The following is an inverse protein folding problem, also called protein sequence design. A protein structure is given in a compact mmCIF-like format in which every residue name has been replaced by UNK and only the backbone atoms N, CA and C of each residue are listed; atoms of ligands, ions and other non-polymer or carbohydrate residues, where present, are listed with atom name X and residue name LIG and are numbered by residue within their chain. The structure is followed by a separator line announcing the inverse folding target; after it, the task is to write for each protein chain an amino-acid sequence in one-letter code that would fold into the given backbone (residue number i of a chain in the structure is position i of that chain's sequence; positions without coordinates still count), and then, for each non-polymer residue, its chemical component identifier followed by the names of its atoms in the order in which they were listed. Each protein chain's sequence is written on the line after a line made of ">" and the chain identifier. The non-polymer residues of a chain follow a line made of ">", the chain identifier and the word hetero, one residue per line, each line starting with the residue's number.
data_IF_687087745542
#
_entry.id   IF_687087745542
#
_cell.length_a   1.000
_cell.length_b   1.000
_cell.length_c   1.000
_cell.angle_alpha   90.00
_cell.angle_beta   90.00
_cell.angle_gamma   90.00
#
_symmetry.space_group_name_H-M   'P 1'
#
loop_
_entity.id
_entity.type
_entity.pdbx_description
1 polymer ?
#
# COMPACT_ATOMS: atom_id res chain seq x y z
N UNK A 1 -55.08 6.88 50.53
CA UNK A 1 -54.12 6.27 50.00
C UNK A 1 -54.37 5.65 48.77
N UNK A 2 -55.56 5.37 47.88
CA UNK A 2 -55.83 5.43 46.38
C UNK A 2 -55.92 6.22 45.75
N UNK A 3 -55.98 7.83 45.84
CA UNK A 3 -56.19 9.02 44.92
C UNK A 3 -54.21 9.42 44.93
N UNK A 4 -53.85 9.23 45.38
CA UNK A 4 -51.82 9.04 45.54
C UNK A 4 -51.56 7.97 44.42
N UNK A 5 -51.78 7.08 44.77
CA UNK A 5 -51.08 5.93 43.23
C UNK A 5 -51.83 6.27 42.13
N UNK A 6 -52.79 6.65 42.16
CA UNK A 6 -53.33 7.46 40.48
C UNK A 6 -52.79 8.29 40.28
N UNK A 7 -52.15 9.33 40.78
CA UNK A 7 -51.40 10.64 40.56
C UNK A 7 -49.99 10.37 40.00
N UNK A 8 -49.24 9.26 41.00
CA UNK A 8 -48.19 8.43 40.27
C UNK A 8 -47.99 7.93 38.94
N UNK A 9 -49.18 7.00 39.28
CA UNK A 9 -49.32 6.32 37.70
C UNK A 9 -49.40 7.31 36.26
N UNK A 10 -50.14 8.44 36.80
CA UNK A 10 -50.33 9.29 35.63
C UNK A 10 -48.93 9.93 35.34
N UNK A 11 -48.29 10.77 35.99
CA UNK A 11 -47.30 11.17 35.64
C UNK A 11 -46.15 9.99 35.33
N UNK A 12 -45.83 9.11 35.74
CA UNK A 12 -44.88 7.96 34.74
C UNK A 12 -45.33 8.19 33.38
N UNK A 13 -46.94 7.87 33.17
CA UNK A 13 -47.36 7.65 31.71
C UNK A 13 -47.08 8.59 31.09
N UNK A 14 -47.00 9.98 31.34
CA UNK A 14 -47.01 11.31 30.69
C UNK A 14 -45.17 11.19 30.07
N UNK A 15 -44.12 10.91 31.39
CA UNK A 15 -43.14 11.11 30.95
C UNK A 15 -42.14 10.26 30.00
N UNK A 16 -43.07 8.67 29.36
CA UNK A 16 -43.17 8.14 28.44
C UNK A 16 -43.03 8.62 26.66
N UNK A 17 -44.00 9.44 27.06
CA UNK A 17 -44.40 10.39 25.36
C UNK A 17 -43.07 11.62 25.56
N UNK A 18 -41.92 11.69 25.83
CA UNK A 18 -41.21 12.81 25.72
C UNK A 18 -39.86 12.91 24.68
N UNK A 19 -40.08 11.40 24.53
CA UNK A 19 -39.26 10.96 23.44
C UNK A 19 -39.65 10.82 21.95
N UNK A 20 -40.17 12.07 21.58
CA UNK A 20 -39.89 12.16 19.77
C UNK A 20 -38.62 12.37 19.20
N UNK A 21 -38.12 11.27 18.80
CA UNK A 21 -36.69 11.62 17.73
C UNK A 21 -36.98 12.48 16.42
N UNK A 22 -37.15 13.69 16.38
CA UNK A 22 -37.38 14.28 15.30
C UNK A 22 -36.21 13.90 14.35
N UNK A 23 -36.48 12.89 13.38
CA UNK A 23 -35.79 12.81 11.88
C UNK A 23 -35.91 13.52 11.08
N UNK A 24 -34.69 14.68 10.68
CA UNK A 24 -34.36 15.49 10.02
C UNK A 24 -33.97 14.59 9.06
N UNK A 25 -34.41 14.96 7.78
CA UNK A 25 -34.79 14.40 6.45
C UNK A 25 -33.88 15.38 5.83
N UNK A 26 -32.21 15.27 5.67
CA UNK A 26 -31.76 15.88 4.96
C UNK A 26 -31.70 15.51 3.53
N UNK A 27 -31.97 16.16 2.71
CA UNK A 27 -32.64 15.51 1.28
C UNK A 27 -31.21 16.04 0.48
N UNK A 28 -30.32 15.28 -0.05
CA UNK A 28 -28.85 15.20 -0.46
C UNK A 28 -29.79 14.83 -1.68
N UNK A 29 -29.23 16.14 -2.90
CA UNK A 29 -29.66 16.04 -4.10
C UNK A 29 -28.00 15.59 -4.75
N UNK A 30 -28.09 14.68 -5.39
CA UNK A 30 -26.96 14.45 -6.39
C UNK A 30 -26.53 14.85 -7.66
N UNK A 31 -25.80 16.05 -7.33
CA UNK A 31 -25.68 16.88 -8.65
C UNK A 31 -23.96 15.85 -9.43
N UNK A 32 -24.64 15.67 -11.09
CA UNK A 32 -23.64 14.46 -11.44
C UNK A 32 -22.79 15.80 -12.05
N UNK A 33 -21.49 15.80 -12.07
CA UNK A 33 -20.07 16.46 -12.43
C UNK A 33 -20.13 15.94 -13.42
N UNK A 34 -20.52 16.20 -15.07
CA UNK A 34 -20.22 15.99 -16.21
C UNK A 34 -19.74 17.37 -17.01
N UNK A 35 -19.58 17.40 -18.17
CA UNK A 35 -19.18 18.25 -19.44
C UNK A 35 -19.97 18.90 -19.55
N UNK A 36 -21.18 19.27 -19.09
CA UNK A 36 -22.23 20.51 -19.52
C UNK A 36 -21.91 21.49 -18.52
N UNK A 37 -20.88 21.55 -17.39
CA UNK A 37 -21.31 21.81 -15.89
C UNK A 37 -19.39 23.00 -16.76
N UNK A 38 -19.96 23.63 -16.85
CA UNK A 38 -18.12 25.18 -17.52
C UNK A 38 -17.45 24.89 -16.09
N UNK A 39 -16.03 25.14 -16.54
CA UNK A 39 -15.04 25.14 -15.45
C UNK A 39 -15.39 27.11 -14.66
N UNK A 40 -15.03 27.17 -13.69
CA UNK A 40 -14.88 28.67 -13.24
C UNK A 40 -13.98 28.81 -13.56
N UNK A 41 -13.49 29.91 -14.34
CA UNK A 41 -12.75 30.99 -15.10
C UNK A 41 -11.80 31.76 -14.10
N UNK A 42 -12.12 32.47 -12.98
CA UNK A 42 -11.25 32.56 -11.84
C UNK A 42 -10.56 31.65 -10.92
N UNK A 43 -11.52 30.17 -10.76
CA UNK A 43 -10.87 29.03 -9.91
C UNK A 43 -9.36 28.79 -10.89
N UNK A 44 -9.72 28.39 -12.43
CA UNK A 44 -8.94 27.93 -13.54
C UNK A 44 -7.70 28.82 -13.43
N UNK A 45 -7.95 30.14 -13.96
CA UNK A 45 -6.62 31.11 -13.37
C UNK A 45 -5.80 30.98 -12.11
N UNK A 46 -6.29 30.79 -11.20
CA UNK A 46 -5.85 30.62 -9.83
C UNK A 46 -4.85 29.29 -9.78
N UNK A 47 -5.63 28.18 -10.44
CA UNK A 47 -4.71 27.08 -9.88
C UNK A 47 -3.79 26.72 -11.27
N UNK A 48 -4.14 27.92 -12.24
CA UNK A 48 -3.02 27.34 -13.80
C UNK A 48 -1.56 27.46 -13.28
N UNK A 49 -0.94 28.10 -12.43
CA UNK A 49 0.57 28.41 -12.48
C UNK A 49 1.09 27.00 -12.03
N UNK A 50 0.20 26.21 -10.80
CA UNK A 50 0.55 25.35 -10.09
C UNK A 50 0.54 23.94 -10.37
N UNK A 51 -0.96 24.11 -11.76
CA UNK A 51 -1.34 22.87 -12.76
C UNK A 51 0.51 22.80 -13.74
N UNK A 52 0.77 24.05 -14.07
CA UNK A 52 1.64 23.95 -15.23
C UNK A 52 3.14 23.21 -14.39
N UNK A 53 3.53 23.67 -12.88
CA UNK A 53 4.78 23.78 -12.57
C UNK A 53 4.57 21.90 -11.96
N UNK A 54 3.23 21.66 -11.59
CA UNK A 54 3.23 20.04 -11.22
C UNK A 54 3.28 19.13 -12.71
N UNK A 55 2.75 19.60 -13.87
CA UNK A 55 2.98 19.40 -15.11
C UNK A 55 4.12 18.61 -15.23
N UNK A 56 5.12 20.45 -15.71
CA UNK A 56 6.93 20.01 -16.12
C UNK A 56 7.33 18.76 -15.16
N UNK A 57 7.25 18.90 -13.63
CA UNK A 57 7.79 17.18 -12.92
C UNK A 57 7.44 16.26 -13.32
N UNK A 58 5.40 16.04 -13.56
CA UNK A 58 5.31 14.71 -13.56
C UNK A 58 5.36 14.35 -14.55
N UNK A 59 5.64 15.15 -16.12
CA UNK A 59 5.72 14.25 -17.36
C UNK A 59 7.47 14.45 -18.04
N UNK A 60 8.56 14.36 -16.69
CA UNK A 60 9.62 14.35 -16.93
C UNK A 60 9.93 12.68 -17.37
N UNK A 61 10.17 12.36 -18.38
CA UNK A 61 10.68 10.93 -18.58
C UNK A 61 12.05 10.72 -17.83
N UNK A 62 11.57 9.20 -17.19
CA UNK A 62 12.91 8.82 -16.37
C UNK A 62 12.91 7.46 -16.69
N UNK A 63 13.00 6.60 -17.15
CA UNK A 63 13.16 5.68 -18.25
C UNK A 63 12.35 5.22 -19.40
N UNK A 64 12.70 3.63 -19.55
CA UNK A 64 11.58 3.39 -20.10
C UNK A 64 11.39 2.21 -20.49
N UNK A 65 10.11 1.46 -20.78
CA UNK A 65 9.90 0.23 -20.08
C UNK A 65 9.76 -0.76 -21.57
N UNK A 66 10.12 -1.62 -22.00
CA UNK A 66 10.52 -2.42 -23.28
C UNK A 66 9.02 -3.13 -23.42
N UNK A 67 8.47 -3.02 -22.70
CA UNK A 67 6.50 -3.91 -22.82
C UNK A 67 5.77 -3.41 -21.08
N UNK A 68 4.63 -3.76 -21.52
CA UNK A 68 3.67 -3.37 -20.21
C UNK A 68 4.09 -4.19 -18.78
N UNK A 69 4.52 -3.92 -17.79
CA UNK A 69 4.56 -4.39 -16.60
C UNK A 69 3.64 -4.50 -15.60
N UNK A 70 2.74 -5.64 -15.34
CA UNK A 70 1.39 -5.82 -14.66
C UNK A 70 1.73 -6.27 -13.70
N UNK A 71 0.39 -5.86 -12.95
CA UNK A 71 0.24 -6.93 -12.06
C UNK A 71 -0.36 -7.99 -11.43
N UNK A 72 -0.21 -8.90 -11.05
CA UNK A 72 -1.05 -10.10 -11.43
C UNK A 72 -0.73 -10.65 -10.07
N UNK A 73 -1.67 -12.02 -9.72
CA UNK A 73 -1.36 -12.71 -8.92
C UNK A 73 -1.44 -14.31 -8.92
N UNK A 74 -0.71 -15.65 -8.75
CA UNK A 74 -0.24 -14.76 -7.13
C UNK A 74 0.97 -14.38 -7.53
N UNK A 75 1.81 -14.02 -8.71
CA UNK A 75 3.29 -13.60 -8.44
C UNK A 75 2.58 -12.16 -10.21
N UNK A 76 3.07 -10.86 -9.69
CA UNK A 76 3.46 -10.41 -10.94
C UNK A 76 4.30 -9.37 -11.25
N UNK A 77 4.77 -9.29 -12.74
CA UNK A 77 6.39 -8.21 -12.96
C UNK A 77 5.88 -7.17 -12.35
N UNK A 78 5.18 -6.46 -12.00
CA UNK A 78 5.14 -5.25 -11.41
C UNK A 78 5.66 -5.40 -9.92
N UNK A 79 5.27 -6.46 -9.19
CA UNK A 79 5.44 -6.55 -7.99
C UNK A 79 6.84 -7.03 -7.81
N UNK A 80 7.22 -8.13 -8.59
CA UNK A 80 8.79 -7.97 -8.82
C UNK A 80 9.54 -6.94 -8.79
N UNK A 81 9.37 -6.46 -9.80
CA UNK A 81 9.80 -4.72 -9.85
C UNK A 81 9.97 -4.12 -8.88
N UNK A 82 8.77 -3.93 -7.86
CA UNK A 82 8.99 -3.04 -7.05
C UNK A 82 9.48 -3.73 -5.76
N UNK A 83 9.45 -4.50 -5.52
CA UNK A 83 10.54 -5.36 -4.66
C UNK A 83 11.60 -5.62 -4.87
N UNK A 84 12.27 -5.78 -5.91
CA UNK A 84 13.62 -6.03 -6.46
C UNK A 84 14.17 -4.64 -6.08
N UNK A 85 13.33 -3.38 -6.99
CA UNK A 85 14.06 -2.34 -7.05
C UNK A 85 14.22 -1.83 -5.51
N UNK A 86 13.12 -1.58 -4.57
CA UNK A 86 13.28 -1.48 -2.95
C UNK A 86 14.36 -2.52 -2.37
N UNK A 87 15.13 -3.73 -3.18
CA UNK A 87 15.89 -3.94 -2.12
C UNK A 87 17.63 -3.64 -2.72
N UNK A 88 17.05 -3.26 -4.32
CA UNK A 88 18.54 -2.57 -4.43
C UNK A 88 18.94 -1.62 -4.22
N UNK A 89 17.78 -0.60 -3.93
CA UNK A 89 18.30 0.98 -3.47
C UNK A 89 18.78 1.08 -2.26
N UNK A 90 17.66 -0.36 -1.16
CA UNK A 90 18.43 0.09 0.20
C UNK A 90 19.95 -1.06 0.28
N UNK A 91 20.41 -1.71 -0.97
CA UNK A 91 21.41 -2.08 -0.79
C UNK A 91 22.43 -1.24 -1.19
N UNK A 92 22.37 -0.61 -2.24
CA UNK A 92 22.94 0.47 -2.47
C UNK A 92 23.62 1.86 -1.44
N UNK A 93 22.61 1.89 -0.26
CA UNK A 93 22.27 3.27 0.57
C UNK A 93 22.88 2.32 2.18
N UNK A 94 23.21 0.90 1.96
CA UNK A 94 24.03 0.20 3.10
C UNK A 94 22.97 0.05 4.01
N UNK A 95 21.51 0.04 3.98
CA UNK A 95 20.81 -0.52 5.03
C UNK A 95 20.64 -2.15 5.08
N UNK A 96 21.22 -2.84 4.26
CA UNK A 96 21.22 -4.08 3.91
C UNK A 96 22.15 -5.17 4.62
N UNK A 97 23.19 -4.47 4.94
CA UNK A 97 24.61 -5.03 5.34
C UNK A 97 24.34 -6.02 6.23
N UNK A 98 25.27 -6.94 6.09
CA UNK A 98 24.95 -8.01 7.26
C UNK A 98 23.83 -8.89 7.88
N UNK A 99 22.63 -8.13 6.83
CA UNK A 99 21.45 -8.87 7.36
C UNK A 99 20.67 -9.80 6.42
N UNK A 100 20.08 -10.70 7.32
CA UNK A 100 19.41 -11.77 6.79
C UNK A 100 18.23 -11.07 6.39
N UNK A 101 17.36 -11.20 5.39
CA UNK A 101 15.57 -10.48 5.19
C UNK A 101 15.06 -11.16 3.90
N UNK A 102 14.05 -10.68 4.32
CA UNK A 102 13.23 -10.85 3.00
C UNK A 102 12.33 -9.97 2.85
N UNK A 103 11.37 -9.73 1.87
CA UNK A 103 10.33 -8.58 1.38
C UNK A 103 9.00 -9.01 0.95
N UNK A 104 8.36 -8.14 1.42
CA UNK A 104 7.22 -8.23 1.46
C UNK A 104 6.07 -7.46 1.36
N UNK A 105 5.49 -6.85 0.09
CA UNK A 105 4.84 -5.90 -0.14
C UNK A 105 3.04 -6.17 -0.31
N UNK A 106 2.31 -5.25 -0.39
CA UNK A 106 0.81 -5.54 -0.46
C UNK A 106 0.52 -5.32 -2.64
N UNK A 107 -0.08 -6.07 -2.87
CA UNK A 107 -0.73 -5.95 -3.86
C UNK A 107 -1.71 -4.91 -4.53
N UNK A 108 -2.40 -4.62 -3.45
CA UNK A 108 -3.61 -3.51 -3.05
C UNK A 108 -2.83 -1.92 -3.43
N UNK A 109 -1.40 -1.92 -2.79
CA UNK A 109 -0.55 -0.79 -3.36
C UNK A 109 0.26 -0.55 -3.94
N UNK A 110 0.08 -1.09 -5.37
CA UNK A 110 0.65 -1.16 -6.29
C UNK A 110 -0.98 -0.72 -7.10
N UNK A 111 -0.98 0.35 -8.02
CA UNK A 111 -2.52 1.27 -8.31
C UNK A 111 -2.74 1.34 -9.86
N UNK A 112 -1.35 1.54 -10.25
CA UNK A 112 -1.57 1.43 -11.94
C UNK A 112 -0.28 0.42 -12.25
N UNK A 113 -0.32 0.11 -13.77
CA UNK A 113 0.89 -0.75 -14.27
C UNK A 113 1.21 0.03 -15.06
N UNK A 114 2.79 -0.03 -15.18
CA UNK A 114 3.57 0.70 -16.01
C UNK A 114 3.66 0.35 -17.49
N UNK A 115 3.13 1.29 -19.09
CA UNK A 115 2.91 0.85 -19.74
C UNK A 115 4.38 0.85 -20.44
N UNK A 116 4.21 -0.03 -21.76
CA UNK A 116 5.13 0.33 -22.58
C UNK A 116 5.42 1.06 -23.26
N UNK A 117 6.80 1.85 -23.37
CA UNK A 117 7.02 3.06 -23.82
C UNK A 117 7.88 3.76 -22.78
N UNK A 118 7.60 5.09 -22.82
CA UNK A 118 8.54 6.13 -21.98
C UNK A 118 7.88 6.28 -20.49
N UNK A 119 8.90 6.24 -19.61
CA UNK A 119 8.14 6.14 -17.94
C UNK A 119 8.28 7.60 -17.61
N UNK A 120 7.40 8.35 -17.12
CA UNK A 120 7.46 9.08 -16.30
C UNK A 120 7.65 9.18 -14.50
N UNK A 121 7.81 10.49 -14.68
CA UNK A 121 7.50 10.38 -13.09
C UNK A 121 6.10 10.41 -12.30
N UNK A 122 5.32 10.96 -13.03
CA UNK A 122 3.87 10.85 -13.09
C UNK A 122 3.17 9.41 -13.19
N UNK A 123 3.82 8.24 -13.80
CA UNK A 123 3.79 6.95 -13.61
C UNK A 123 3.81 6.14 -12.45
N UNK A 124 5.48 6.80 -12.01
CA UNK A 124 5.56 6.06 -10.61
C UNK A 124 4.62 6.79 -9.43
N UNK A 125 4.43 7.94 -9.77
CA UNK A 125 3.04 8.54 -8.66
C UNK A 125 1.67 7.79 -8.63
N UNK A 126 1.54 7.51 -10.16
CA UNK A 126 -0.03 6.83 -10.57
C UNK A 126 0.60 5.65 -9.54
N UNK A 127 1.55 4.49 -10.14
CA UNK A 127 1.59 3.24 -9.60
C UNK A 127 1.99 3.49 -7.73
N UNK A 128 2.04 4.47 -6.89
CA UNK A 128 2.42 4.53 -5.74
C UNK A 128 1.89 5.88 -4.97
N UNK A 129 0.45 5.83 -5.35
CA UNK A 129 0.66 6.98 -5.08
C UNK A 129 0.15 7.57 -3.30
N UNK A 130 0.79 6.61 -2.59
CA UNK A 130 1.16 7.10 -1.06
C UNK A 130 2.35 7.33 -0.69
N UNK A 131 2.38 8.27 0.73
CA UNK A 131 3.76 8.95 0.73
C UNK A 131 3.93 7.75 2.14
N UNK A 132 4.07 6.30 1.65
CA UNK A 132 4.65 5.20 2.59
C UNK A 132 6.24 5.16 3.00
N UNK A 133 6.83 5.26 3.44
CA UNK A 133 8.53 4.84 4.24
C UNK A 133 8.52 3.35 4.15
N UNK A 134 9.85 3.47 3.86
CA UNK A 134 10.40 1.43 3.42
C UNK A 134 10.60 1.86 4.90
N UNK A 135 10.48 0.37 5.60
CA UNK A 135 11.15 0.30 6.91
C UNK A 135 11.11 -0.96 6.90
N UNK A 136 12.25 -1.67 7.93
CA UNK A 136 12.89 -2.75 8.59
C UNK A 136 11.91 -3.35 9.93
N UNK A 137 11.40 -4.45 9.62
CA UNK A 137 10.61 -5.20 10.45
C UNK A 137 11.72 -6.17 11.07
N UNK A 138 12.05 -6.41 12.40
CA UNK A 138 12.51 -7.30 12.79
C UNK A 138 12.18 -8.27 13.59
N UNK A 139 11.64 -9.58 12.90
CA UNK A 139 10.71 -10.41 13.88
C UNK A 139 11.29 -12.08 14.13
N UNK A 140 10.49 -12.80 14.70
CA UNK A 140 10.67 -13.90 15.18
C UNK A 140 10.95 -14.52 14.02
N UNK A 141 11.69 -15.50 13.62
CA UNK A 141 12.05 -16.53 12.60
C UNK A 141 10.76 -17.19 12.14
N UNK A 142 10.13 -17.67 13.52
CA UNK A 142 8.81 -18.77 13.26
C UNK A 142 7.60 -17.51 12.54
N UNK A 143 7.98 -16.43 12.62
CA UNK A 143 6.37 -15.61 12.23
C UNK A 143 6.88 -15.89 10.54
N UNK A 144 7.42 -16.64 9.74
CA UNK A 144 7.31 -17.19 8.40
C UNK A 144 6.11 -17.84 8.04
N UNK A 145 5.93 -18.99 8.76
CA UNK A 145 5.44 -19.78 8.24
C UNK A 145 3.92 -18.69 8.44
N UNK A 146 3.27 -18.22 9.46
CA UNK A 146 2.38 -16.82 9.51
C UNK A 146 2.49 -16.44 7.87
N UNK A 147 3.45 -16.00 7.66
CA UNK A 147 3.90 -15.13 6.79
C UNK A 147 3.43 -15.59 5.29
N UNK A 148 3.74 -16.93 5.45
CA UNK A 148 3.23 -17.91 4.30
C UNK A 148 2.09 -18.05 4.54
N UNK A 149 1.38 -18.54 5.34
CA UNK A 149 -0.25 -18.66 5.27
C UNK A 149 -1.11 -17.54 5.52
N UNK A 150 -0.52 -16.13 5.62
CA UNK A 150 -1.27 -14.99 4.86
C UNK A 150 -1.43 -15.06 3.56
N UNK A 151 -0.18 -15.30 2.76
CA UNK A 151 0.20 -15.51 1.44
C UNK A 151 -0.49 -16.22 0.40
N UNK A 152 -0.72 -17.63 1.21
CA UNK A 152 -2.04 -18.46 0.20
C UNK A 152 -3.62 -17.97 0.74
N UNK A 153 -3.57 -17.37 1.46
CA UNK A 153 -4.84 -16.98 1.91
C UNK A 153 -5.18 -15.78 1.54
N UNK A 154 -4.14 -14.80 1.16
CA UNK A 154 -4.73 -13.27 -0.26
C UNK A 154 -4.54 -13.47 -1.50
N UNK A 155 -4.15 -15.12 -1.69
CA UNK A 155 -4.12 -15.21 -3.00
C UNK A 155 -2.54 -14.93 -3.86
N UNK A 156 -1.59 -14.27 -2.70
CA UNK A 156 -0.30 -14.08 -3.23
C UNK A 156 -0.01 -12.25 -3.31
N UNK A 157 1.17 -11.97 -2.51
CA UNK A 157 1.58 -10.32 -2.80
C UNK A 157 3.07 -10.73 -3.10
N UNK A 158 3.34 -9.20 -3.77
CA UNK A 158 4.82 -8.84 -3.96
C UNK A 158 5.52 -9.43 -2.88
N UNK A 159 6.57 -11.06 -3.27
CA UNK A 159 7.48 -10.86 -2.01
C UNK A 159 9.24 -10.40 -2.73
N UNK A 160 10.15 -11.17 -1.59
CA UNK A 160 11.47 -11.17 -2.64
C UNK A 160 12.75 -11.89 -0.89
N UNK A 161 13.50 -12.65 -1.36
CA UNK A 161 14.04 -12.87 -0.61
C UNK A 161 13.76 -14.56 -0.67
N UNK A 162 12.84 -15.17 -0.65
CA UNK A 162 12.22 -16.60 -0.69
C UNK A 162 11.29 -16.63 -1.97
N UNK A 163 10.78 -18.16 -1.69
CA UNK A 163 10.21 -18.51 -3.00
C UNK A 163 9.06 -19.71 -2.69
N UNK A 164 7.54 -19.79 -2.90
CA UNK A 164 6.98 -20.66 -2.57
C UNK A 164 6.25 -21.58 -4.06
N UNK A 165 6.48 -22.49 -3.43
CA UNK A 165 5.92 -23.98 -4.82
C UNK A 165 5.12 -25.18 -4.05
N UNK A 166 4.08 -24.84 -4.03
CA UNK A 166 2.72 -25.36 -3.50
C UNK A 166 3.01 -25.27 -1.80
N UNK A 167 3.41 -26.60 -1.23
CA UNK A 167 3.39 -26.68 0.46
C UNK A 167 4.51 -26.14 0.41
N UNK A 168 5.53 -26.07 -0.33
CA UNK A 168 7.37 -26.06 -0.22
C UNK A 168 7.62 -24.75 -0.46
N UNK A 169 8.46 -24.49 0.97
CA UNK A 169 8.72 -22.69 0.61
C UNK A 169 10.94 -22.78 0.70
N UNK A 170 11.53 -22.48 -0.43
CA UNK A 170 12.62 -21.72 -0.39
C UNK A 170 13.25 -20.74 0.01
N UNK A 171 14.49 -20.47 1.22
CA UNK A 171 14.60 -19.12 0.86
C UNK A 171 16.02 -18.88 0.09
N UNK A 172 15.98 -17.85 -0.89
CA UNK A 172 17.19 -17.57 -1.45
C UNK A 172 18.34 -17.50 -1.53
N UNK A 173 19.09 -17.75 -2.08
CA UNK A 173 20.26 -18.30 -1.72
C UNK A 173 21.39 -16.92 -1.16
N UNK A 174 21.75 -17.23 0.24
CA UNK A 174 22.54 -16.31 1.50
C UNK A 174 21.32 -15.74 2.59
N UNK A 175 20.01 -16.08 1.83
CA UNK A 175 19.26 -15.91 3.49
C UNK A 175 19.22 -16.86 4.45
N UNK A 176 19.35 -17.02 5.42
CA UNK A 176 19.60 -18.07 6.63
C UNK A 176 18.74 -17.90 7.60
N UNK A 177 17.63 -18.59 7.74
CA UNK A 177 17.10 -18.25 9.50
C UNK A 177 17.78 -18.89 10.42
N UNK A 178 17.76 -17.59 11.23
CA UNK A 178 18.29 -17.61 12.91
C UNK A 178 17.26 -17.65 13.56
N UNK A 179 17.40 -16.69 14.88
CA UNK A 179 16.67 -16.55 15.60
C UNK A 179 15.46 -15.40 15.23
N UNK A 180 16.00 -14.86 14.42
CA UNK A 180 15.45 -13.29 13.75
C UNK A 180 15.24 -13.36 12.52
N UNK A 181 14.42 -12.37 11.85
CA UNK A 181 14.39 -12.30 10.50
C UNK A 181 14.12 -10.55 10.37
N UNK A 182 14.49 -10.34 9.00
CA UNK A 182 14.15 -8.60 9.13
C UNK A 182 13.57 -8.85 7.40
N UNK A 183 12.31 -8.18 7.97
CA UNK A 183 11.60 -8.54 6.51
C UNK A 183 11.18 -6.42 6.16
N UNK A 184 11.49 -6.86 5.15
CA UNK A 184 11.32 -5.49 4.28
C UNK A 184 10.24 -4.74 4.01
N UNK A 185 9.35 -4.03 4.40
CA UNK A 185 8.07 -3.47 3.90
C UNK A 185 7.57 -2.00 4.17
N UNK A 186 6.20 -1.70 3.82
CA UNK A 186 5.87 -0.53 4.24
C UNK A 186 5.82 -0.04 6.04
N UNK A 187 5.88 1.34 6.35
CA UNK A 187 5.42 1.53 7.58
C UNK A 187 4.23 1.36 7.71
N UNK A 188 3.05 1.26 6.68
CA UNK A 188 1.63 1.08 6.60
C UNK A 188 1.60 -0.35 6.97
N UNK A 189 2.13 -1.34 6.11
CA UNK A 189 1.97 -2.37 6.59
C UNK A 189 2.19 -2.82 7.97
N UNK A 190 3.17 -2.16 8.08
CA UNK A 190 4.71 -2.95 9.74
C UNK A 190 3.18 -2.63 10.62
N UNK A 191 2.06 -1.14 10.64
CA UNK A 191 1.33 -1.01 11.81
C UNK A 191 -0.07 -1.80 11.02
N UNK A 192 0.11 -3.06 10.61
CA UNK A 192 -0.73 -3.79 10.42
C UNK A 192 -1.72 -3.48 9.48
N UNK A 193 -1.57 -2.90 8.48
CA UNK A 193 -2.36 -2.70 6.81
C UNK A 193 -2.56 -3.79 6.38
N UNK A 194 -3.62 -3.92 5.98
CA UNK A 194 -4.41 -5.39 5.17
C UNK A 194 -4.21 -6.53 5.68
N UNK A 195 -4.04 -6.64 6.95
CA UNK A 195 -4.28 -7.38 7.71
C UNK A 195 -3.20 -7.88 8.27
N UNK A 196 -2.05 -7.77 7.85
CA UNK A 196 -0.41 -8.38 7.83
C UNK A 196 -0.02 -8.13 9.75
N UNK A 197 -1.16 -8.70 10.43
CA UNK A 197 -1.21 -8.58 11.84
C UNK A 197 0.41 -9.21 12.60
N UNK A 198 0.86 -10.08 11.82
CA UNK A 198 2.16 -10.63 12.08
C UNK A 198 3.25 -9.39 12.46
N UNK A 199 3.45 -8.54 11.87
CA UNK A 199 4.15 -7.13 11.99
C UNK A 199 3.91 -6.68 13.43
N UNK A 200 2.69 -6.81 14.47
CA UNK A 200 2.28 -6.63 15.87
C UNK A 200 3.74 -7.49 16.63
N UNK A 201 4.38 -8.66 16.22
CA UNK A 201 5.38 -9.48 16.70
C UNK A 201 6.66 -9.00 16.78
N UNK A 202 6.43 -7.65 15.56
CA UNK A 202 7.89 -7.46 15.26
C UNK A 202 8.78 -7.32 16.58
N UNK A 203 9.90 -7.30 17.13
CA UNK A 203 10.63 -7.11 18.14
C UNK A 203 11.28 -5.51 18.07
N UNK A 204 11.65 -5.26 16.57
CA UNK A 204 12.10 -3.44 16.44
C UNK A 204 11.07 -3.45 14.95
N UNK A 205 10.85 -1.98 14.78
CA UNK A 205 10.72 -1.30 13.79
C UNK A 205 11.36 -0.49 13.19
N UNK A 206 12.31 0.03 12.24
CA UNK A 206 13.24 0.62 11.80
C UNK A 206 12.58 0.81 10.91
N UNK A 207 12.84 2.50 10.83
CA UNK A 207 12.50 3.67 9.57
C UNK A 207 13.05 3.97 8.86
N UNK A 208 13.30 3.99 7.58
CA UNK A 208 14.28 4.20 6.83
C UNK A 208 14.31 5.61 6.75
N UNK A 209 13.25 6.59 6.48
CA UNK A 209 12.75 7.51 6.85
C UNK A 209 12.98 7.93 4.85
N UNK A 210 13.16 6.91 4.24
CA UNK A 210 13.22 6.51 2.51
C UNK A 210 11.38 6.44 1.93
N UNK A 211 11.02 7.75 1.30
CA UNK A 211 9.65 7.22 0.61
C UNK A 211 9.87 6.15 -0.69
N UNK A 212 9.32 4.68 -0.30
CA UNK A 212 9.08 4.17 -1.56
C UNK A 212 8.60 4.31 -2.63
N UNK A 213 7.76 5.57 -2.86
CA UNK A 213 8.11 5.91 -4.44
C UNK A 213 9.39 6.79 -4.98
N UNK A 214 9.72 7.78 -3.84
CA UNK A 214 11.53 7.99 -4.60
C UNK A 214 12.45 7.47 -4.46
N UNK A 215 12.55 6.46 -4.00
CA UNK A 215 13.17 4.87 -4.02
C UNK A 215 13.08 4.71 -5.53
N UNK A 216 12.11 4.24 -6.05
CA UNK A 216 11.42 3.37 -7.30
C UNK A 216 11.83 4.49 -8.23
N UNK A 217 11.69 5.99 -8.06
CA UNK A 217 11.33 7.09 -9.12
C UNK A 217 13.32 7.32 -9.55
N UNK A 218 14.31 6.96 -8.12
CA UNK A 218 15.77 7.28 -8.81
C UNK A 218 16.17 5.64 -9.18
N UNK A 219 15.56 4.55 -8.92
CA UNK A 219 16.04 3.01 -9.08
C UNK A 219 15.43 3.15 -11.08
N UNK A 220 14.53 3.58 -11.12
CA UNK A 220 13.95 3.96 -12.77
C UNK A 220 15.23 4.68 -13.44
N UNK A 221 15.48 5.93 -12.68
CA UNK A 221 16.33 6.59 -13.47
C UNK A 221 17.60 5.99 -13.58
N UNK A 222 18.36 5.19 -12.61
CA UNK A 222 19.43 4.42 -12.72
C UNK A 222 19.64 3.67 -13.75
N UNK A 223 18.41 3.18 -13.77
CA UNK A 223 18.35 1.92 -14.83
C UNK A 223 18.07 1.81 -16.14
N UNK A 224 17.64 3.14 -16.41
CA UNK A 224 17.42 3.46 -17.98
C UNK A 224 16.03 2.68 -18.65
N UNK A 225 16.31 1.59 -18.35
CA UNK A 225 15.51 0.68 -19.26
C UNK A 225 14.71 -0.33 -18.24
N UNK A 226 13.45 -0.59 -18.23
CA UNK A 226 12.54 -1.75 -17.87
C UNK A 226 12.61 -3.03 -18.27
N UNK A 227 12.69 -3.75 -18.19
CA UNK A 227 11.96 -5.12 -18.97
C UNK A 227 10.96 -6.25 -17.63
N UNK A 228 9.59 -6.52 -17.99
CA UNK A 228 8.89 -7.22 -17.14
C UNK A 228 9.72 -8.53 -16.90
N UNK A 229 9.93 -8.96 -15.77
CA UNK A 229 10.64 -9.98 -14.99
C UNK A 229 9.51 -10.82 -14.19
N UNK A 230 9.22 -11.92 -14.58
CA UNK A 230 8.64 -13.46 -13.72
C UNK A 230 9.20 -14.60 -13.33
N UNK A 231 9.84 -14.71 -12.43
CA UNK A 231 10.90 -15.76 -12.10
C UNK A 231 10.35 -17.01 -11.15
N UNK A 232 8.78 -16.77 -11.05
CA UNK A 232 8.43 -17.79 -10.28
C UNK A 232 8.67 -18.00 -8.99
N UNK A 233 8.22 -16.64 -8.14
CA UNK A 233 8.17 -16.59 -6.49
C UNK A 233 7.37 -17.64 -5.72
N UNK A 234 6.13 -17.22 -6.86
CA UNK A 234 5.22 -17.48 -5.92
C UNK A 234 4.37 -18.66 -7.18
N UNK A 235 3.93 -20.13 -6.71
CA UNK A 235 2.91 -21.16 -7.18
C UNK A 235 2.39 -21.76 -6.50
N UNK A 236 1.30 -21.90 -6.27
CA UNK A 236 -0.10 -22.53 -5.95
C UNK A 236 -0.10 -23.61 -6.32
#
# INVERSE_FOLDING_TARGET
>A
MKVFHILWIITLGAGLWACSSASVFVQTDRVEVNSTISPDDTLQAFIAPYKKELASNMDRVIGFATDDILRDRPEGALGNFVIDETENYLKEDGWLEGKHYISIMNYGGLRAPISKGDITVGDIYRLMPFDNTVVLAKLPANELDTIIAYLKNSGGEPIGGFQIDGENFGLNKGVTLKDTLFVITTDYLANGGDNMNFFKRSYEITDTGIFLREALIKRVEALDTLRPLLDNRIKW
#
